data_IF_149802936660
#
_entry.id   IF_149802936660
#
_cell.length_a   1.000
_cell.length_b   1.000
_cell.length_c   1.000
_cell.angle_alpha   90.00
_cell.angle_beta   90.00
_cell.angle_gamma   90.00
#
_symmetry.space_group_name_H-M   'P 1'
#
loop_
_entity.id
_entity.type
_entity.pdbx_description
1 polymer ?
#
# COMPACT_ATOMS: atom_id res chain seq x y z
N UNK A 1 13.93 -4.81 16.98
CA UNK A 1 13.06 -4.48 15.63
C UNK A 1 13.90 -4.26 14.80
N UNK A 2 12.95 -4.68 13.62
CA UNK A 2 13.58 -4.48 11.87
C UNK A 2 12.57 -3.05 11.59
N UNK A 3 13.52 -2.40 11.14
CA UNK A 3 12.42 -0.91 10.67
C UNK A 3 12.70 -0.72 9.75
N UNK A 4 11.31 -1.53 8.71
CA UNK A 4 10.74 -1.21 7.13
C UNK A 4 10.13 -0.02 6.85
N UNK A 5 10.98 0.45 5.46
CA UNK A 5 10.38 1.90 5.13
C UNK A 5 9.84 1.52 3.95
N UNK A 6 8.19 1.73 3.53
CA UNK A 6 7.07 1.87 2.77
C UNK A 6 7.04 2.96 1.89
N UNK A 7 7.68 3.44 1.27
CA UNK A 7 7.08 4.30 0.28
C UNK A 7 5.65 4.21 -0.39
N UNK A 8 4.72 5.09 -0.10
CA UNK A 8 3.21 5.24 -0.26
C UNK A 8 2.97 6.34 -0.77
N UNK A 9 2.08 6.44 -1.47
CA UNK A 9 1.45 7.94 -2.06
C UNK A 9 -0.44 7.36 -1.78
N UNK A 10 -0.65 8.53 -0.67
CA UNK A 10 -2.32 8.60 -0.45
C UNK A 10 -3.23 8.70 -1.26
N UNK A 11 -4.43 7.75 -0.98
CA UNK A 11 -5.54 8.19 -2.20
C UNK A 11 -6.53 8.44 -2.11
N UNK A 12 -6.68 9.05 -2.88
CA UNK A 12 -8.05 10.67 -3.05
C UNK A 12 -9.40 9.57 -3.70
N UNK A 13 -8.77 8.49 -4.64
CA UNK A 13 -10.03 7.94 -5.49
C UNK A 13 -10.11 6.22 -4.45
N UNK A 14 -11.69 6.23 -3.83
CA UNK A 14 -11.48 4.69 -3.64
C UNK A 14 -12.71 4.35 -4.78
N UNK A 15 -12.69 4.51 -5.81
CA UNK A 15 -13.68 3.47 -6.71
C UNK A 15 -13.49 2.71 -7.26
N UNK A 16 -14.03 1.99 -7.62
CA UNK A 16 -14.18 0.44 -8.60
C UNK A 16 -12.87 0.61 -9.58
N UNK A 17 -13.23 1.74 -10.21
CA UNK A 17 -12.45 2.00 -11.66
C UNK A 17 -10.75 2.32 -11.07
N UNK A 18 -11.09 3.06 -10.84
CA UNK A 18 -9.30 3.52 -9.71
C UNK A 18 -8.72 2.70 -9.43
N UNK A 19 -9.37 1.77 -8.69
CA UNK A 19 -8.53 0.79 -8.07
C UNK A 19 -8.40 -0.09 -8.69
N UNK A 20 -8.71 -0.45 -10.02
CA UNK A 20 -8.73 -1.59 -10.76
C UNK A 20 -7.25 -0.85 -11.77
N UNK A 21 -7.25 0.62 -12.29
CA UNK A 21 -6.32 1.06 -12.65
C UNK A 21 -4.84 0.95 -11.88
N UNK A 22 -4.83 0.96 -10.65
CA UNK A 22 -3.77 0.93 -9.92
C UNK A 22 -3.28 -0.44 -10.08
N UNK A 23 -4.03 -1.66 -9.92
CA UNK A 23 -3.60 -2.76 -10.02
C UNK A 23 -2.97 -3.30 -11.10
N UNK A 24 -3.49 -3.11 -12.68
CA UNK A 24 -2.99 -2.54 -13.55
C UNK A 24 -1.43 -2.19 -13.76
N UNK A 25 -1.43 -0.59 -12.94
CA UNK A 25 -0.15 -0.40 -12.84
C UNK A 25 0.69 -0.76 -12.30
N UNK A 26 0.67 -2.36 -11.40
CA UNK A 26 1.17 -2.98 -10.34
C UNK A 26 1.64 -2.26 -9.04
N UNK A 27 0.42 -1.30 -9.17
CA UNK A 27 0.35 -0.82 -7.31
C UNK A 27 -0.25 -1.67 -6.34
N UNK A 28 -0.60 -1.75 -5.79
CA UNK A 28 -0.92 -2.05 -4.39
C UNK A 28 -1.92 -1.29 -3.27
N UNK A 29 -3.35 -1.02 -3.43
CA UNK A 29 -3.89 -0.55 -2.74
C UNK A 29 -4.03 -0.59 -0.87
N UNK A 30 -3.87 -0.24 -0.12
CA UNK A 30 -3.66 -0.59 1.25
C UNK A 30 -4.54 0.58 1.78
N UNK A 31 -4.38 0.14 3.36
CA UNK A 31 -5.60 1.27 4.39
C UNK A 31 -4.50 1.09 5.75
N UNK A 32 -4.13 2.15 6.31
CA UNK A 32 -3.63 2.15 7.83
C UNK A 32 -4.70 2.32 8.54
N UNK A 33 -5.05 2.07 9.55
CA UNK A 33 -5.84 1.75 10.63
C UNK A 33 -5.44 1.77 11.75
N UNK A 34 -6.61 2.22 12.86
CA UNK A 34 -5.75 2.00 14.61
C UNK A 34 -5.33 3.43 15.12
N UNK A 35 -5.33 4.50 14.32
CA UNK A 35 -4.99 5.60 14.71
C UNK A 35 -6.49 6.57 15.13
N UNK A 36 -6.60 8.22 14.52
CA UNK A 36 -7.96 8.53 14.45
C UNK A 36 -8.44 8.41 13.46
N UNK A 37 -8.07 8.20 12.28
CA UNK A 37 -8.63 8.01 11.25
C UNK A 37 -7.89 7.08 10.01
N UNK A 38 -8.89 6.79 9.12
CA UNK A 38 -8.31 5.72 8.47
C UNK A 38 -7.61 6.17 7.30
N UNK A 39 -6.17 5.91 6.85
CA UNK A 39 -5.71 6.46 5.73
C UNK A 39 -5.36 5.63 4.65
N UNK A 40 -6.28 5.86 3.86
CA UNK A 40 -6.10 5.09 2.58
C UNK A 40 -5.00 5.79 1.20
N UNK A 41 -4.11 4.45 0.99
CA UNK A 41 -3.01 4.84 0.60
C UNK A 41 -2.26 3.65 -0.40
N UNK A 42 -1.62 3.80 -1.63
CA UNK A 42 -1.44 2.66 -2.15
C UNK A 42 0.65 2.89 -2.52
N UNK A 43 0.66 1.81 -2.56
CA UNK A 43 2.14 1.22 -2.70
C UNK A 43 2.76 0.47 -4.04
N UNK A 44 3.94 0.54 -4.74
CA UNK A 44 4.55 -0.61 -5.48
C UNK A 44 4.70 -1.79 -4.94
N UNK A 45 3.90 -3.51 -5.36
CA UNK A 45 4.59 -4.32 -5.17
C UNK A 45 5.81 -4.66 -4.34
N UNK A 46 6.91 -4.18 -5.20
CA UNK A 46 7.83 -4.02 -4.34
C UNK A 46 8.15 -3.42 -2.83
N UNK A 47 7.89 -2.82 -2.87
CA UNK A 47 7.92 -2.44 -1.49
C UNK A 47 7.28 -3.02 -0.58
N UNK A 48 6.25 -3.71 -0.55
CA UNK A 48 6.07 -5.14 -0.33
C UNK A 48 6.99 -6.10 0.40
N UNK A 49 7.38 -6.21 -0.76
CA UNK A 49 8.44 -8.01 -0.84
C UNK A 49 8.80 -7.72 0.48
N UNK A 50 9.98 -6.76 1.13
CA UNK A 50 10.54 -6.72 2.06
C UNK A 50 9.87 -6.89 3.79
N UNK A 51 7.77 -6.48 3.46
CA UNK A 51 7.63 -6.93 4.30
C UNK A 51 6.93 -8.54 4.29
N UNK A 52 6.70 -8.80 3.15
CA UNK A 52 5.86 -10.11 2.89
C UNK A 52 7.21 -11.47 3.02
N UNK A 53 8.02 -11.28 2.80
CA UNK A 53 8.98 -12.15 2.46
C UNK A 53 10.22 -12.01 2.87
N UNK A 54 10.29 -12.09 4.01
CA UNK A 54 11.87 -12.13 5.25
C UNK A 54 12.36 -13.10 4.94
N UNK A 55 13.54 -13.29 4.45
CA UNK A 55 14.12 -14.38 3.87
C UNK A 55 14.98 -15.50 5.41
N UNK A 56 14.09 -15.65 6.49
CA UNK A 56 14.12 -16.62 7.79
C UNK A 56 13.80 -17.91 7.41
#
# INVERSE_FOLDING_TARGET
MQTIEVKAAKRTNLGKTATKELRKSGSVPSVIYGGKENIHFFAEQNEFRKLLFTPN
#
